data_IF_716212648613
#
_entry.id   IF_716212648613
#
_cell.length_a   1.000
_cell.length_b   1.000
_cell.length_c   1.000
_cell.angle_alpha   90.00
_cell.angle_beta   90.00
_cell.angle_gamma   90.00
#
_symmetry.space_group_name_H-M   'P 1'
#
loop_
_entity.id
_entity.type
_entity.pdbx_description
1 polymer ?
#
# COMPACT_ATOMS: atom_id res chain seq x y z
N UNK A 1 -6.54 -21.06 -22.23
CA UNK A 1 -5.82 -19.72 -21.69
C UNK A 1 -5.58 -18.58 -22.24
N UNK A 2 -6.12 -17.54 -22.44
CA UNK A 2 -6.76 -16.91 -23.15
C UNK A 2 -5.94 -15.41 -22.39
N UNK A 3 -4.87 -15.08 -23.55
CA UNK A 3 -3.79 -13.99 -23.37
C UNK A 3 -4.52 -12.56 -22.89
N UNK A 4 -3.80 -11.98 -22.71
CA UNK A 4 -4.66 -10.59 -21.45
C UNK A 4 -3.94 -9.69 -22.34
N UNK A 5 -5.14 -8.97 -22.67
CA UNK A 5 -4.93 -7.60 -23.86
C UNK A 5 -4.53 -6.50 -23.09
N UNK A 6 -3.38 -6.29 -23.14
CA UNK A 6 -2.74 -5.28 -23.25
C UNK A 6 -2.93 -4.09 -24.55
N UNK A 7 -3.78 -3.28 -24.89
CA UNK A 7 -3.67 -2.39 -26.45
C UNK A 7 -2.75 -1.14 -26.06
N UNK A 8 -2.47 -1.17 -26.79
CA UNK A 8 -0.55 -0.15 -26.95
C UNK A 8 -1.33 1.10 -27.59
N UNK A 9 -1.89 2.38 -26.44
CA UNK A 9 -1.79 3.49 -26.17
C UNK A 9 -0.07 3.99 -25.86
N UNK A 10 -0.17 5.10 -26.74
CA UNK A 10 1.25 6.10 -27.24
C UNK A 10 1.77 6.24 -26.06
N UNK A 11 2.58 5.29 -25.23
CA UNK A 11 3.26 6.08 -24.03
C UNK A 11 4.76 5.83 -24.79
N UNK A 12 5.22 6.89 -24.69
CA UNK A 12 6.81 7.28 -25.29
C UNK A 12 7.66 6.37 -24.56
N UNK A 13 8.11 5.41 -25.30
CA UNK A 13 8.72 4.24 -24.56
C UNK A 13 10.20 4.80 -24.77
N UNK A 14 10.32 5.63 -23.35
CA UNK A 14 11.93 5.38 -23.02
C UNK A 14 12.39 4.14 -22.58
N UNK A 15 12.98 3.42 -23.32
CA UNK A 15 13.61 2.41 -23.01
C UNK A 15 14.18 1.83 -21.56
N UNK A 16 13.36 1.83 -20.31
CA UNK A 16 14.11 1.45 -19.18
C UNK A 16 14.13 0.05 -19.17
N UNK A 17 15.51 -0.06 -18.33
CA UNK A 17 15.88 -1.15 -18.02
C UNK A 17 14.60 -1.96 -16.98
N UNK A 18 14.52 -3.25 -17.20
CA UNK A 18 13.58 -4.05 -16.15
C UNK A 18 14.05 -3.85 -14.69
N UNK A 19 13.40 -3.65 -13.54
CA UNK A 19 13.98 -3.53 -12.31
C UNK A 19 14.20 -4.76 -11.85
N UNK A 20 15.83 -4.24 -11.13
CA UNK A 20 16.20 -5.89 -10.78
C UNK A 20 16.31 -5.50 -9.25
N UNK A 21 15.21 -4.23 -8.60
CA UNK A 21 15.35 -4.29 -7.16
C UNK A 21 14.16 -3.44 -6.81
N UNK A 22 13.48 -3.16 -5.71
CA UNK A 22 12.29 -2.58 -5.35
C UNK A 22 12.41 -1.78 -4.33
N UNK A 23 11.83 -0.65 -4.18
CA UNK A 23 11.91 0.05 -3.06
C UNK A 23 10.28 0.41 -2.94
N UNK A 24 10.16 0.64 -1.20
CA UNK A 24 8.90 0.62 -0.92
C UNK A 24 8.92 1.70 -0.42
N UNK A 25 7.94 3.17 -0.49
CA UNK A 25 7.66 4.02 -0.13
C UNK A 25 6.67 4.26 0.65
N UNK A 26 6.57 4.63 2.10
CA UNK A 26 5.27 4.67 2.56
C UNK A 26 5.25 5.93 4.03
N UNK A 27 4.50 6.12 4.67
CA UNK A 27 4.59 6.92 5.97
C UNK A 27 4.40 6.35 7.19
N UNK A 28 4.49 5.18 7.18
CA UNK A 28 5.01 4.36 8.18
C UNK A 28 3.52 4.21 8.73
N UNK A 29 2.10 3.95 8.35
CA UNK A 29 0.87 3.45 8.73
C UNK A 29 0.89 2.20 8.45
N UNK A 30 0.74 1.51 9.54
CA UNK A 30 0.80 0.33 9.41
C UNK A 30 -0.08 -0.29 8.16
N UNK A 31 -1.29 0.22 7.78
CA UNK A 31 -1.96 -0.48 6.47
C UNK A 31 -1.02 -0.19 5.39
N UNK A 32 -0.67 0.92 5.15
CA UNK A 32 0.40 1.30 4.40
C UNK A 32 1.57 0.48 4.20
N UNK A 33 2.37 0.59 5.05
CA UNK A 33 3.28 -0.25 4.99
C UNK A 33 3.12 -2.16 5.06
N UNK A 34 2.04 -2.87 5.32
CA UNK A 34 1.68 -4.13 5.08
C UNK A 34 1.04 -4.15 3.43
N UNK A 35 0.51 -3.05 2.88
CA UNK A 35 0.24 -3.11 1.87
C UNK A 35 1.46 -3.18 0.38
N UNK A 36 2.37 -2.31 0.83
CA UNK A 36 3.35 -2.05 -0.29
C UNK A 36 4.71 -3.09 0.31
N UNK A 37 4.97 -3.34 1.27
CA UNK A 37 5.57 -4.72 1.26
C UNK A 37 4.78 -6.22 1.04
N UNK A 38 3.53 -6.51 1.29
CA UNK A 38 3.02 -7.49 0.51
C UNK A 38 3.29 -7.41 -1.32
N UNK A 39 2.68 -6.62 -1.55
CA UNK A 39 3.43 -6.17 -2.95
C UNK A 39 4.99 -6.64 -3.72
N UNK A 40 5.82 -6.12 -3.01
CA UNK A 40 6.84 -6.43 -2.93
C UNK A 40 7.84 -7.44 -2.83
N UNK A 41 6.97 -7.92 -1.85
CA UNK A 41 7.89 -9.58 -1.12
C UNK A 41 6.90 -10.33 -2.52
N UNK A 42 5.97 -9.92 -3.05
CA UNK A 42 5.52 -11.45 -4.28
C UNK A 42 6.49 -10.82 -5.57
N UNK A 43 6.85 -9.50 -5.59
CA UNK A 43 7.43 -9.88 -6.61
C UNK A 43 9.26 -10.33 -6.73
N UNK A 44 9.31 -10.66 -5.03
CA UNK A 44 10.72 -11.62 -5.00
C UNK A 44 11.84 -11.04 -5.28
N UNK A 45 11.79 -10.04 -5.99
CA UNK A 45 13.41 -8.61 -5.68
C UNK A 45 13.97 -8.12 -4.53
N UNK A 46 15.05 -8.01 -4.34
CA UNK A 46 15.57 -7.30 -3.13
C UNK A 46 14.94 -5.87 -2.95
N UNK A 47 14.10 -5.90 -1.56
CA UNK A 47 13.59 -4.69 -1.67
C UNK A 47 14.04 -3.81 -0.35
N UNK A 48 14.00 -2.68 -0.49
CA UNK A 48 14.49 -1.16 0.72
C UNK A 48 13.58 -0.63 1.25
N UNK A 49 13.03 -0.95 2.14
CA UNK A 49 11.68 -0.13 2.95
C UNK A 49 11.93 1.12 3.08
N UNK A 50 11.95 2.32 2.57
CA UNK A 50 11.91 3.92 3.11
C UNK A 50 10.60 4.31 3.94
N UNK A 51 11.15 4.91 4.77
CA UNK A 51 10.07 5.56 5.77
C UNK A 51 9.94 7.41 5.28
N UNK A 52 9.06 7.86 4.69
CA UNK A 52 8.90 9.19 4.49
C UNK A 52 8.54 9.91 5.89
N UNK A 53 8.93 11.12 5.66
CA UNK A 53 8.60 12.17 6.55
C UNK A 53 8.39 13.64 6.31
N UNK A 54 6.95 13.72 5.95
CA UNK A 54 6.12 14.70 5.16
C UNK A 54 6.61 16.02 5.96
N UNK A 55 6.99 17.05 4.81
CA UNK A 55 7.50 18.04 5.35
C UNK A 55 5.77 18.96 4.69
N UNK A 56 5.50 20.31 5.87
CA UNK A 56 4.52 21.34 5.12
C UNK A 56 5.54 22.54 4.06
N UNK A 57 4.69 22.92 2.90
CA UNK A 57 3.30 22.78 2.76
C UNK A 57 3.25 21.49 1.72
N UNK A 58 3.88 20.38 1.43
CA UNK A 58 3.80 19.85 0.21
C UNK A 58 2.78 18.32 0.83
N UNK A 59 3.27 18.38 2.24
CA UNK A 59 2.16 17.21 3.06
C UNK A 59 0.63 17.52 2.99
N UNK A 60 0.30 18.39 2.68
CA UNK A 60 -1.14 18.98 2.53
C UNK A 60 -1.12 19.04 0.96
N UNK A 61 -0.48 19.32 0.15
CA UNK A 61 -1.02 19.36 -1.13
C UNK A 61 -0.61 17.68 -2.15
N UNK A 62 0.27 16.96 -1.58
CA UNK A 62 0.35 15.60 -1.81
C UNK A 62 -1.16 14.86 -2.29
N UNK A 63 -1.26 14.17 -3.74
CA UNK A 63 -0.03 13.66 -3.66
C UNK A 63 0.23 14.48 -5.39
N UNK A 64 -0.18 15.84 -5.29
CA UNK A 64 0.08 17.00 -6.42
C UNK A 64 1.46 17.45 -5.99
N UNK A 65 2.59 17.70 -6.66
CA UNK A 65 3.15 18.37 -6.94
C UNK A 65 3.53 19.84 -6.77
N UNK A 66 3.99 20.23 -6.02
CA UNK A 66 4.28 21.76 -5.82
C UNK A 66 5.82 22.17 -6.36
N UNK A 67 5.78 23.74 -6.54
CA UNK A 67 7.56 23.70 -6.19
C UNK A 67 8.00 23.24 -5.15
N UNK A 68 9.56 22.91 -5.40
CA UNK A 68 10.29 22.73 -4.61
C UNK A 68 9.64 21.27 -4.81
N UNK A 69 9.16 20.08 -4.87
CA UNK A 69 8.33 19.16 -4.40
C UNK A 69 9.58 18.43 -3.55
N UNK A 70 10.89 18.50 -4.20
CA UNK A 70 12.18 17.54 -3.83
C UNK A 70 12.43 17.48 -2.62
N UNK A 71 12.05 18.27 -1.75
CA UNK A 71 12.37 18.82 -0.27
C UNK A 71 10.82 18.13 0.39
N UNK A 72 10.50 17.48 -0.06
CA UNK A 72 8.83 16.95 0.06
C UNK A 72 9.29 16.10 1.53
N UNK A 73 10.28 15.51 1.55
CA UNK A 73 10.67 14.53 2.69
C UNK A 73 12.08 14.26 3.23
N UNK A 74 12.88 15.53 3.01
CA UNK A 74 14.16 16.13 3.65
C UNK A 74 15.15 15.42 2.85
N UNK A 75 16.35 15.88 3.35
CA UNK A 75 17.72 15.56 2.59
C UNK A 75 17.73 14.18 2.15
N UNK A 76 17.37 12.82 3.04
CA UNK A 76 17.48 11.91 2.56
C UNK A 76 16.60 11.28 1.47
N UNK A 77 15.43 11.94 1.25
CA UNK A 77 14.67 11.50 0.21
C UNK A 77 15.59 12.39 -1.29
N UNK A 78 16.05 13.88 -0.90
CA UNK A 78 16.33 14.24 -1.86
C UNK A 78 17.24 13.95 -2.56
N UNK A 79 18.81 13.38 -1.60
CA UNK A 79 19.35 11.96 -2.26
C UNK A 79 18.87 10.83 -3.17
N UNK A 80 17.81 10.69 -2.56
CA UNK A 80 17.13 9.13 -3.18
C UNK A 80 16.83 9.80 -5.08
N UNK A 81 16.09 11.19 -5.39
CA UNK A 81 16.05 11.93 -6.61
C UNK A 81 16.72 11.57 -7.62
N UNK A 82 18.49 11.57 -6.81
CA UNK A 82 19.51 11.48 -7.58
C UNK A 82 20.40 10.14 -7.59
N UNK A 83 19.83 9.30 -6.72
CA UNK A 83 20.04 7.67 -7.16
C UNK A 83 20.86 7.40 -8.15
N UNK A 84 21.65 6.47 -8.93
CA UNK A 84 22.03 6.15 -10.13
C UNK A 84 21.25 4.92 -10.27
N UNK A 85 21.00 4.11 -9.34
CA UNK A 85 20.28 2.89 -9.75
C UNK A 85 18.39 2.98 -9.63
N UNK A 86 18.44 4.11 -9.93
CA UNK A 86 16.80 4.56 -10.20
C UNK A 86 16.23 4.03 -11.49
N UNK A 87 17.22 4.26 -12.40
CA UNK A 87 16.49 3.47 -13.68
C UNK A 87 15.96 2.22 -13.46
N UNK A 88 17.22 1.27 -13.10
CA UNK A 88 16.70 -0.18 -12.41
C UNK A 88 15.74 -0.35 -11.71
N UNK A 89 15.64 0.54 -10.52
CA UNK A 89 14.23 0.40 -9.49
C UNK A 89 12.60 0.78 -10.00
N UNK A 90 12.27 -0.29 -8.96
CA UNK A 90 10.54 -0.62 -8.68
C UNK A 90 10.42 0.51 -7.93
N UNK A 91 9.67 1.45 -7.76
CA UNK A 91 9.36 2.04 -6.64
C UNK A 91 7.70 1.63 -6.60
N UNK A 92 7.35 1.31 -5.18
CA UNK A 92 6.43 0.90 -4.32
C UNK A 92 5.63 1.90 -3.70
N UNK A 93 4.67 2.67 -3.78
CA UNK A 93 4.10 3.44 -3.05
C UNK A 93 2.51 2.87 -2.51
N UNK A 94 2.33 3.27 -1.33
CA UNK A 94 0.73 3.42 -0.52
C UNK A 94 0.52 4.38 0.12
N UNK A 95 -0.86 4.36 -0.31
CA UNK A 95 -0.99 6.08 0.60
C UNK A 95 -0.70 7.28 -0.11
N UNK A 96 -1.63 8.87 0.21
CA UNK A 96 -1.30 9.86 -0.47
C UNK A 96 0.33 10.29 -0.10
N UNK A 97 0.90 10.04 0.50
CA UNK A 97 2.51 10.51 0.63
C UNK A 97 3.38 9.89 -0.19
N UNK A 98 3.29 8.65 0.02
CA UNK A 98 3.74 8.11 -0.72
C UNK A 98 3.40 8.18 -2.39
N UNK A 99 2.40 7.83 -3.03
CA UNK A 99 1.77 8.84 -4.10
C UNK A 99 2.92 10.35 -4.33
N UNK A 100 3.14 11.14 -3.90
CA UNK A 100 3.99 12.21 -4.09
C UNK A 100 5.16 11.99 -4.31
N UNK A 101 5.85 10.89 -3.25
CA UNK A 101 7.37 10.33 -3.51
C UNK A 101 7.60 9.82 -4.80
N UNK A 102 6.87 9.04 -4.62
CA UNK A 102 7.05 7.64 -6.24
C UNK A 102 6.89 8.52 -7.18
N UNK A 103 5.91 9.54 -7.29
CA UNK A 103 5.82 10.28 -8.78
C UNK A 103 6.96 10.60 -8.79
N UNK A 104 7.49 11.35 -7.88
CA UNK A 104 8.59 12.15 -7.96
C UNK A 104 9.93 11.64 -8.62
N UNK A 105 10.21 10.22 -7.94
CA UNK A 105 11.60 8.76 -8.23
C UNK A 105 10.80 8.96 -9.90
N UNK A 106 9.48 8.22 -10.34
CA UNK A 106 9.52 8.50 -11.49
C UNK A 106 9.65 9.12 -12.50
N UNK A 107 9.50 10.54 -11.85
CA UNK A 107 9.92 12.16 -13.15
C UNK A 107 11.44 11.71 -13.47
N UNK A 108 12.35 10.94 -12.33
CA UNK A 108 13.69 10.79 -12.30
C UNK A 108 14.27 9.30 -12.77
N UNK A 109 13.27 8.34 -13.25
CA UNK A 109 13.27 7.71 -14.18
C UNK A 109 12.97 6.08 -13.51
N UNK A 110 13.05 6.11 -12.20
CA UNK A 110 11.89 5.06 -11.75
C UNK A 110 11.08 4.28 -12.74
N UNK A 111 10.32 3.24 -12.84
CA UNK A 111 8.86 2.74 -12.57
C UNK A 111 8.40 2.82 -11.66
N UNK A 112 6.89 3.18 -11.67
CA UNK A 112 6.19 3.46 -10.45
C UNK A 112 5.15 2.96 -10.22
N UNK A 113 4.91 2.23 -9.15
CA UNK A 113 3.27 1.47 -8.66
C UNK A 113 2.79 2.35 -7.66
N UNK A 114 1.49 2.77 -7.44
CA UNK A 114 1.09 3.57 -6.76
C UNK A 114 -0.34 2.42 -5.98
N UNK A 115 -0.41 1.84 -4.87
CA UNK A 115 -1.74 1.40 -4.23
C UNK A 115 -2.21 2.46 -3.42
N UNK A 116 -4.07 2.05 -3.58
CA UNK A 116 -4.94 2.40 -3.61
C UNK A 116 -4.90 4.19 -4.09
N UNK A 117 -6.64 4.22 -4.54
CA UNK A 117 -6.84 5.57 -5.55
C UNK A 117 -5.83 6.84 -5.27
N UNK A 118 -4.90 6.98 -5.73
CA UNK A 118 -3.90 8.63 -5.85
C UNK A 118 -5.29 9.88 -5.58
N UNK A 119 -6.47 9.63 -6.03
CA UNK A 119 -7.50 10.98 -6.66
C UNK A 119 -7.09 12.09 -7.09
N UNK A 120 -5.88 11.35 -8.17
CA UNK A 120 -5.29 12.33 -9.15
C UNK A 120 -5.34 11.34 -10.64
N UNK A 121 -5.17 11.96 -11.31
CA UNK A 121 -4.98 10.93 -12.84
C UNK A 121 -4.13 10.08 -12.58
N UNK A 122 -3.97 8.98 -13.37
CA UNK A 122 -3.21 7.46 -12.74
C UNK A 122 -2.08 7.97 -13.87
N UNK A 123 -2.16 8.59 -14.65
CA UNK A 123 -0.52 8.63 -15.86
C UNK A 123 0.81 9.22 -14.86
N UNK A 124 0.47 9.68 -13.79
CA UNK A 124 1.34 9.95 -13.06
C UNK A 124 2.42 8.60 -12.45
N UNK A 125 1.84 7.59 -12.72
CA UNK A 125 2.20 5.48 -12.30
C UNK A 125 2.39 5.14 -13.44
N UNK A 126 3.13 3.82 -13.55
CA UNK A 126 3.18 3.45 -14.61
C UNK A 126 2.32 2.35 -14.02
N UNK A 127 1.69 2.01 -12.81
CA UNK A 127 0.29 1.12 -12.55
C UNK A 127 0.03 1.53 -11.46
N UNK A 128 -1.41 1.67 -11.22
CA UNK A 128 -2.07 2.21 -10.03
C UNK A 128 -2.98 0.71 -9.84
N UNK A 129 -2.78 0.22 -8.29
CA UNK A 129 -3.48 -0.66 -7.68
C UNK A 129 -4.44 0.19 -6.93
N UNK A 130 -6.09 -0.33 -7.70
CA UNK A 130 -6.88 0.27 -6.59
C UNK A 130 -8.02 -0.62 -5.90
N UNK A 131 -9.00 -0.84 -5.02
CA UNK A 131 -10.07 -1.72 -4.58
C UNK A 131 -10.79 -0.79 -5.72
N UNK A 132 -11.49 -1.86 -5.97
CA UNK A 132 -13.08 -1.92 -6.88
C UNK A 132 -14.05 -0.87 -6.22
N UNK A 133 -14.06 -0.87 -4.88
CA UNK A 133 -15.40 -0.08 -4.02
C UNK A 133 -14.70 1.63 -5.19
N UNK A 134 -13.79 1.61 -5.07
CA UNK A 134 -13.52 3.53 -5.51
C UNK A 134 -13.42 3.58 -6.78
N UNK A 135 -13.49 2.34 -7.34
CA UNK A 135 -14.29 3.02 -8.76
C UNK A 135 -13.20 4.21 -9.74
N UNK A 136 -12.02 3.64 -9.97
CA UNK A 136 -10.84 4.29 -10.73
C UNK A 136 -11.06 3.61 -11.73
N UNK A 137 -10.57 4.68 -12.79
CA UNK A 137 -10.41 3.86 -14.02
C UNK A 137 -8.94 4.23 -14.76
N UNK A 138 -8.97 3.55 -15.73
CA UNK A 138 -7.78 3.55 -16.55
C UNK A 138 -7.24 2.69 -17.33
N UNK A 139 -6.17 3.15 -18.24
CA UNK A 139 -5.83 1.85 -18.72
C UNK A 139 -4.50 1.35 -18.12
N UNK A 140 -3.93 1.88 -16.75
CA UNK A 140 -2.72 1.22 -15.99
C UNK A 140 -3.74 0.95 -14.76
N UNK A 141 -4.81 0.90 -14.72
CA UNK A 141 -5.58 1.02 -12.91
C UNK A 141 -5.80 -0.75 -13.15
N UNK A 142 -5.37 -1.58 -12.10
CA UNK A 142 -5.30 -2.94 -11.53
C UNK A 142 -6.12 -2.83 -10.58
N UNK A 143 -7.38 -3.61 -10.87
CA UNK A 143 -8.76 -3.17 -9.87
C UNK A 143 -8.85 -4.75 -8.86
N UNK A 144 -8.90 -4.61 -7.97
CA UNK A 144 -8.50 -5.40 -6.52
C UNK A 144 -10.36 -5.48 -5.30
N UNK A 145 -10.66 -6.74 -5.69
CA UNK A 145 -11.34 -6.99 -4.72
C UNK A 145 -11.21 -6.28 -3.23
N UNK A 146 -10.88 -6.05 -2.68
CA UNK A 146 -9.70 -5.54 -1.19
C UNK A 146 -8.50 -5.01 -1.51
N UNK A 147 -7.70 -4.93 -0.37
CA UNK A 147 -6.74 -4.52 -0.05
C UNK A 147 -5.31 -5.11 -0.46
N UNK A 148 -4.38 -5.08 -1.31
CA UNK A 148 -3.26 -5.76 -1.40
C UNK A 148 -2.90 -6.24 0.25
N UNK A 149 -2.38 -7.36 0.47
CA UNK A 149 -2.10 -8.37 1.70
C UNK A 149 -1.38 -9.69 1.68
N UNK A 150 -0.45 -9.93 2.53
CA UNK A 150 0.87 -11.22 3.05
C UNK A 150 -0.17 -12.12 2.44
N UNK A 151 -1.28 -12.43 3.06
CA UNK A 151 -2.48 -13.59 3.18
C UNK A 151 -1.98 -14.62 2.23
N UNK A 152 -1.42 -15.59 2.48
CA UNK A 152 -0.75 -17.08 1.58
C UNK A 152 -1.44 -18.34 2.27
N UNK A 153 -1.58 -19.52 1.39
CA UNK A 153 -1.77 -20.66 2.00
C UNK A 153 -0.91 -20.83 3.09
N UNK A 154 0.65 -20.66 2.75
CA UNK A 154 1.66 -20.73 3.46
C UNK A 154 1.68 -20.19 4.98
N UNK A 155 1.41 -18.54 4.47
CA UNK A 155 0.96 -17.95 5.74
C UNK A 155 -0.17 -18.38 6.71
N UNK A 156 -1.73 -18.53 6.42
CA UNK A 156 -2.42 -19.48 6.74
C UNK A 156 -2.26 -20.83 7.57
N UNK A 157 -1.22 -21.67 6.87
CA UNK A 157 -0.47 -22.56 7.49
C UNK A 157 0.33 -22.44 8.57
N UNK A 158 0.83 -21.86 8.56
CA UNK A 158 2.14 -21.59 10.05
C UNK A 158 1.06 -20.31 11.27
N UNK A 159 0.25 -19.61 10.61
CA UNK A 159 -0.87 -19.08 11.58
C UNK A 159 -1.71 -19.97 12.19
N UNK A 160 -2.46 -21.22 11.51
CA UNK A 160 -2.63 -22.39 12.22
C UNK A 160 -1.85 -22.96 13.28
N UNK A 161 -0.81 -23.36 12.64
CA UNK A 161 0.22 -24.12 13.82
C UNK A 161 0.86 -23.26 14.91
N UNK A 162 1.13 -21.96 14.82
CA UNK A 162 1.05 -20.64 15.95
C UNK A 162 -0.19 -20.98 16.89
N UNK A 163 -1.24 -20.69 16.56
CA UNK A 163 -2.29 -20.79 17.03
C UNK A 163 -2.93 -22.14 17.19
N UNK A 164 -2.30 -23.07 17.53
CA UNK A 164 -3.19 -24.69 17.28
C UNK A 164 -4.44 -24.45 18.54
N UNK A 165 -3.64 -24.07 19.46
CA UNK A 165 -4.80 -24.00 20.81
C UNK A 165 -6.25 -23.29 20.70
N UNK A 166 -6.35 -22.52 19.64
CA UNK A 166 -7.81 -22.27 19.13
C UNK A 166 -9.01 -23.38 19.36
N UNK A 167 -8.09 -24.27 18.63
CA UNK A 167 -8.70 -25.66 18.26
C UNK A 167 -9.75 -26.00 19.24
N UNK A 168 -9.17 -26.10 20.39
CA UNK A 168 -9.90 -26.34 21.52
C UNK A 168 -11.30 -25.67 21.92
N UNK A 169 -11.06 -24.63 21.19
CA UNK A 169 -12.69 -23.90 21.70
C UNK A 169 -13.82 -24.05 21.56
N UNK A 170 -14.79 -24.59 22.50
CA UNK A 170 -16.24 -24.54 22.13
C UNK A 170 -16.50 -23.99 20.71
N UNK A 171 -17.32 -24.78 20.29
CA UNK A 171 -18.66 -24.15 18.95
C UNK A 171 -19.53 -23.77 19.22
N UNK A 172 -20.39 -22.67 19.14
CA UNK A 172 -19.93 -21.77 17.58
C UNK A 172 -18.87 -21.11 18.63
N UNK A 173 -18.15 -20.51 17.38
CA UNK A 173 -17.08 -19.48 17.44
C UNK A 173 -17.13 -17.99 16.95
N UNK A 174 -17.46 -16.93 18.08
CA UNK A 174 -17.16 -15.74 17.03
C UNK A 174 -16.20 -14.69 17.52
N UNK A 175 -15.54 -14.37 16.20
CA UNK A 175 -14.61 -13.30 15.86
C UNK A 175 -14.66 -12.00 15.81
N UNK A 176 -14.40 -11.38 16.74
CA UNK A 176 -14.43 -9.75 16.31
C UNK A 176 -13.34 -9.17 16.43
N UNK A 177 -13.14 -8.46 15.17
CA UNK A 177 -11.49 -7.95 14.76
C UNK A 177 -11.85 -6.48 15.14
N UNK A 178 -11.49 -5.73 15.88
CA UNK A 178 -11.88 -4.37 16.49
C UNK A 178 -10.08 -3.35 15.87
N UNK A 179 -10.34 -2.63 15.16
CA UNK A 179 -9.11 -1.84 15.00
C UNK A 179 -8.36 -1.13 16.03
N UNK A 180 -7.57 -0.48 15.86
CA UNK A 180 -6.80 0.40 16.92
C UNK A 180 -7.51 1.96 17.04
N UNK A 181 -7.94 2.11 18.07
CA UNK A 181 -7.85 3.64 18.39
C UNK A 181 -7.58 4.73 17.65
N UNK A 182 -8.68 5.32 16.67
CA UNK A 182 -8.66 6.42 15.92
C UNK A 182 -9.68 7.99 16.34
N UNK A 183 -9.18 8.81 15.76
CA UNK A 183 -9.72 10.20 16.23
C UNK A 183 -11.27 10.00 16.71
N UNK A 184 -12.16 9.04 15.69
CA UNK A 184 -13.74 8.97 15.90
C UNK A 184 -13.75 7.65 16.43
N UNK A 185 -12.94 7.08 17.22
CA UNK A 185 -13.04 5.84 18.34
C UNK A 185 -12.13 6.05 18.91
N UNK A 186 -12.29 6.32 20.69
CA UNK A 186 -11.76 6.02 21.27
C UNK A 186 -11.73 4.59 22.12
N UNK A 187 -11.31 3.93 22.22
CA UNK A 187 -10.93 2.35 22.73
C UNK A 187 -10.83 2.51 24.27
N UNK A 188 -11.46 2.91 24.99
CA UNK A 188 -11.14 2.25 26.91
C UNK A 188 -12.34 1.11 26.84
N UNK A 189 -11.40 0.25 28.10
CA UNK A 189 -12.00 -0.96 28.77
C UNK A 189 -13.17 -0.68 28.53
N UNK A 190 -14.35 0.37 29.04
CA UNK A 190 -15.67 0.06 29.14
C UNK A 190 -15.89 0.29 27.66
N UNK A 191 -15.89 0.56 26.87
CA UNK A 191 -16.01 0.80 25.14
C UNK A 191 -16.07 -0.77 25.07
N UNK A 192 -14.92 -1.55 25.23
CA UNK A 192 -14.76 -2.82 24.95
C UNK A 192 -16.10 -3.54 25.86
N UNK A 193 -15.97 -3.39 26.89
CA UNK A 193 -17.14 -4.41 27.78
C UNK A 193 -18.13 -4.49 26.87
N UNK A 194 -18.64 -3.38 26.75
CA UNK A 194 -19.84 -2.99 26.13
C UNK A 194 -20.33 -3.48 24.94
N UNK A 195 -19.15 -3.74 23.85
CA UNK A 195 -19.16 -3.98 22.27
C UNK A 195 -19.19 -6.28 22.94
N UNK A 196 -18.59 -6.61 23.81
CA UNK A 196 -18.17 -7.38 24.21
C UNK A 196 -19.56 -7.92 24.77
N UNK A 197 -20.41 -7.52 25.29
CA UNK A 197 -22.09 -7.47 26.19
C UNK A 197 -22.94 -7.89 24.39
N UNK A 198 -22.84 -6.80 23.71
CA UNK A 198 -23.30 -6.57 22.68
C UNK A 198 -23.36 -8.01 22.15
N UNK A 199 -21.96 -8.34 21.48
CA UNK A 199 -21.81 -9.54 20.49
C UNK A 199 -22.29 -10.89 21.19
N UNK A 200 -22.12 -11.23 22.43
CA UNK A 200 -22.57 -12.22 23.28
C UNK A 200 -23.70 -12.11 23.38
N UNK A 201 -25.16 -11.23 23.43
CA UNK A 201 -26.76 -11.18 23.41
C UNK A 201 -26.65 -11.57 22.21
N UNK A 202 -26.13 -11.39 20.68
CA UNK A 202 -26.88 -11.05 20.19
C UNK A 202 -25.88 -13.03 19.10
N UNK A 203 -25.22 -13.55 19.69
CA UNK A 203 -24.51 -15.26 19.39
C UNK A 203 -25.38 -16.22 20.47
N UNK A 204 -26.41 -15.70 21.21
CA UNK A 204 -27.21 -16.77 21.93
C UNK A 204 -28.46 -16.17 21.67
N UNK A 205 -29.51 -15.82 20.66
CA UNK A 205 -30.36 -15.26 19.55
C UNK A 205 -30.34 -16.72 18.30
#
# INVERSE_FOLDING_TARGET
MRPWPFRNGSIRNVQRSPPHQTWTLTDGHAGNVRQARALADALRLPTRDIVLAPRLPWKWAAPRALPSSHAAFGHSFEALLDDPSLASTLVIGCGRQAALATRLLRERGARAVQVLDPRISTRHWDAVIAPEHDRLQGGNVLTLLGSVNPVTDAWLGASRAAFASFADLPRPRTAMLIGGPTTNLRMRRPDLDRWLRTVRARSEE
#
